data_IF_411081355520
#
_entry.id   IF_411081355520
#
_cell.length_a   1.000
_cell.length_b   1.000
_cell.length_c   1.000
_cell.angle_alpha   90.00
_cell.angle_beta   90.00
_cell.angle_gamma   90.00
#
_symmetry.space_group_name_H-M   'P 1'
#
loop_
_entity.id
_entity.type
_entity.pdbx_description
1 polymer ?
#
# COMPACT_ATOMS: atom_id res chain seq x y z
N UNK A 1 -15.42 -25.81 -9.63
CA UNK A 1 -15.37 -25.36 -11.29
C UNK A 1 -15.73 -24.21 -10.81
N UNK A 2 -15.20 -22.90 -11.29
CA UNK A 2 -15.98 -22.05 -11.40
C UNK A 2 -16.02 -21.54 -13.27
N UNK A 3 -17.18 -21.94 -13.53
CA UNK A 3 -17.38 -21.26 -15.03
C UNK A 3 -16.16 -20.38 -15.43
N UNK A 4 -15.70 -20.33 -16.26
CA UNK A 4 -15.05 -18.87 -17.23
C UNK A 4 -15.98 -18.14 -17.09
N UNK A 5 -16.73 -17.19 -17.00
CA UNK A 5 -17.82 -16.10 -17.28
C UNK A 5 -17.06 -15.66 -18.49
N UNK A 6 -17.64 -15.69 -19.66
CA UNK A 6 -17.09 -14.98 -21.02
C UNK A 6 -16.39 -14.05 -21.43
N UNK A 7 -15.24 -13.73 -21.44
CA UNK A 7 -14.38 -12.78 -21.97
C UNK A 7 -13.56 -11.89 -21.43
N UNK A 8 -14.18 -11.51 -20.06
CA UNK A 8 -13.79 -10.84 -19.00
C UNK A 8 -12.13 -11.20 -18.07
N UNK A 9 -11.22 -10.48 -18.17
CA UNK A 9 -10.29 -10.99 -17.87
C UNK A 9 -10.47 -10.77 -15.71
N UNK A 10 -9.55 -13.17 -15.38
CA UNK A 10 -9.86 -12.80 -13.77
C UNK A 10 -9.43 -12.01 -13.30
N UNK A 11 -9.76 -11.24 -12.16
CA UNK A 11 -8.45 -10.40 -11.17
C UNK A 11 -9.19 -11.76 -10.33
N UNK A 12 -7.68 -11.60 -9.03
CA UNK A 12 -7.29 -12.41 -7.97
C UNK A 12 -7.75 -11.44 -6.91
N UNK A 13 -8.52 -11.19 -5.68
CA UNK A 13 -8.60 -10.72 -4.81
C UNK A 13 -7.41 -11.18 -3.64
N UNK A 14 -6.61 -11.04 -3.38
CA UNK A 14 -5.62 -11.34 -2.24
C UNK A 14 -5.80 -10.95 -0.43
N UNK A 15 -6.41 -11.15 0.23
CA UNK A 15 -6.65 -10.45 1.94
C UNK A 15 -5.71 -11.93 2.09
N UNK A 16 -4.59 -10.72 3.06
CA UNK A 16 -3.50 -11.52 3.91
C UNK A 16 -4.45 -10.85 5.44
N UNK A 17 -4.79 -11.85 6.29
CA UNK A 17 -5.42 -11.52 7.76
C UNK A 17 -4.45 -11.55 8.65
N UNK A 18 -4.09 -10.64 9.70
CA UNK A 18 -3.58 -11.28 11.03
C UNK A 18 -4.55 -10.05 12.13
N UNK A 19 -4.87 -10.51 13.36
CA UNK A 19 -5.52 -9.87 14.25
C UNK A 19 -6.78 -9.08 13.72
N UNK A 20 -7.29 -9.43 12.66
CA UNK A 20 -8.18 -8.23 12.28
C UNK A 20 -9.88 -9.06 12.64
N UNK A 21 -10.07 -9.33 13.43
CA UNK A 21 -11.39 -10.20 13.99
C UNK A 21 -12.36 -9.65 13.45
N UNK A 22 -12.57 -8.12 14.06
CA UNK A 22 -13.68 -7.05 13.53
C UNK A 22 -13.69 -6.48 12.57
N UNK A 23 -13.04 -7.12 11.44
CA UNK A 23 -12.90 -6.07 10.54
C UNK A 23 -12.87 -6.75 9.35
N UNK A 24 -12.43 -8.11 9.19
CA UNK A 24 -12.50 -9.42 8.59
C UNK A 24 -13.45 -9.73 7.76
N UNK A 25 -14.70 -9.53 8.13
CA UNK A 25 -15.89 -9.80 7.49
C UNK A 25 -16.29 -8.73 6.69
N UNK A 26 -16.23 -7.31 6.97
CA UNK A 26 -16.64 -6.31 5.77
C UNK A 26 -15.71 -6.35 4.79
N UNK A 27 -14.11 -6.51 5.06
CA UNK A 27 -13.14 -6.62 3.42
C UNK A 27 -13.81 -7.80 2.60
N UNK A 28 -14.32 -8.98 3.35
CA UNK A 28 -14.19 -9.76 2.34
C UNK A 28 -15.81 -9.77 2.14
N UNK A 29 -17.02 -9.34 2.58
CA UNK A 29 -17.98 -9.15 2.11
C UNK A 29 -17.94 -7.63 0.91
N UNK A 30 -17.12 -6.65 0.82
CA UNK A 30 -16.86 -5.58 0.15
C UNK A 30 -16.21 -5.92 -1.25
N UNK A 31 -15.62 -7.53 -1.44
CA UNK A 31 -15.21 -8.36 -2.34
C UNK A 31 -16.13 -8.95 -3.26
N UNK A 32 -17.28 -9.32 -2.31
CA UNK A 32 -18.89 -9.78 -2.91
C UNK A 32 -19.80 -9.12 -3.38
N UNK A 33 -19.46 -7.78 -3.25
CA UNK A 33 -20.11 -6.48 -3.45
C UNK A 33 -19.50 -6.24 -4.69
N UNK A 34 -18.54 -6.34 -5.28
CA UNK A 34 -18.61 -5.77 -6.51
C UNK A 34 -18.79 -6.30 -7.96
N UNK A 35 -19.04 -4.93 -8.69
CA UNK A 35 -20.18 -5.06 -9.83
C UNK A 35 -19.07 -6.15 -11.34
N UNK A 36 -17.80 -6.42 -11.05
CA UNK A 36 -16.77 -7.08 -11.98
C UNK A 36 -17.19 -8.66 -11.35
N UNK A 37 -17.67 -9.58 -12.53
CA UNK A 37 -17.87 -10.97 -12.13
C UNK A 37 -16.88 -11.66 -11.98
N UNK A 38 -15.84 -11.11 -12.84
CA UNK A 38 -15.09 -12.80 -13.20
C UNK A 38 -13.79 -12.33 -11.79
N UNK A 39 -13.55 -12.94 -10.71
CA UNK A 39 -13.56 -12.80 -9.42
C UNK A 39 -12.92 -13.57 -8.96
N UNK A 40 -11.69 -14.63 -8.46
CA UNK A 40 -11.43 -15.33 -7.82
C UNK A 40 -10.74 -14.51 -6.53
N UNK A 41 -11.35 -15.14 -5.00
CA UNK A 41 -10.85 -14.58 -3.88
C UNK A 41 -9.41 -15.35 -3.06
N UNK A 42 -8.65 -15.08 -2.44
CA UNK A 42 -8.05 -16.09 -1.57
C UNK A 42 -8.10 -15.22 -0.55
N UNK A 43 -8.25 -15.86 0.59
CA UNK A 43 -7.65 -15.35 2.31
C UNK A 43 -6.81 -16.21 2.62
N UNK A 44 -5.78 -15.47 3.08
CA UNK A 44 -4.86 -16.23 4.30
C UNK A 44 -5.05 -15.30 5.91
N UNK A 45 -5.27 -16.37 7.11
CA UNK A 45 -4.66 -15.81 7.97
C UNK A 45 -3.10 -16.23 8.21
N UNK A 46 -2.83 -15.17 8.88
CA UNK A 46 -0.90 -15.32 8.58
C UNK A 46 -0.59 -15.53 10.24
N UNK A 47 -1.48 -16.23 11.15
CA UNK A 47 -1.82 -16.57 12.34
C UNK A 47 -2.09 -16.18 13.51
N UNK A 48 -3.21 -15.50 13.17
CA UNK A 48 -3.90 -14.82 13.64
C UNK A 48 -4.19 -15.29 15.82
N UNK A 49 -4.39 -15.03 16.74
CA UNK A 49 -4.44 -14.98 17.87
C UNK A 49 -5.95 -14.36 18.28
N UNK A 50 -6.32 -13.82 17.84
CA UNK A 50 -7.94 -13.62 17.96
C UNK A 50 -8.67 -14.23 17.41
N UNK A 51 -10.15 -14.41 16.68
CA UNK A 51 -10.98 -14.90 16.65
C UNK A 51 -10.97 -14.91 15.12
N UNK A 52 -10.25 -14.10 14.28
CA UNK A 52 -9.76 -14.05 12.50
C UNK A 52 -10.41 -15.15 11.86
N UNK A 53 -9.50 -16.30 12.25
CA UNK A 53 -9.38 -17.33 11.76
C UNK A 53 -11.19 -18.01 12.23
N UNK A 54 -12.03 -18.20 13.17
CA UNK A 54 -13.35 -18.16 12.97
C UNK A 54 -14.14 -17.57 12.32
N UNK A 55 -14.12 -16.15 12.27
CA UNK A 55 -14.64 -15.63 11.29
C UNK A 55 -14.77 -16.18 9.93
N UNK A 56 -13.13 -15.95 9.38
CA UNK A 56 -13.39 -16.40 7.79
C UNK A 56 -13.51 -17.87 7.60
N UNK A 57 -13.40 -18.63 8.58
CA UNK A 57 -14.18 -20.03 8.12
C UNK A 57 -15.54 -20.09 8.48
N UNK A 58 -16.49 -19.46 8.86
CA UNK A 58 -17.64 -19.14 8.92
C UNK A 58 -18.04 -18.84 7.59
N UNK A 59 -17.45 -17.25 7.29
CA UNK A 59 -17.68 -16.76 5.70
C UNK A 59 -16.79 -18.23 4.31
N UNK A 60 -16.54 -18.54 5.09
CA UNK A 60 -15.51 -19.23 3.60
C UNK A 60 -17.25 -20.40 3.43
N UNK A 61 -17.59 -20.94 4.60
CA UNK A 61 -18.50 -21.95 4.66
C UNK A 61 -20.10 -21.04 3.13
N UNK A 62 -19.87 -19.96 4.15
CA UNK A 62 -21.44 -19.08 3.23
C UNK A 62 -21.37 -18.58 1.69
N UNK A 63 -19.70 -18.20 1.30
CA UNK A 63 -19.68 -17.72 0.69
C UNK A 63 -18.63 -18.11 -0.61
N UNK A 64 -17.72 -19.21 -0.18
CA UNK A 64 -17.01 -20.73 -1.34
C UNK A 64 -15.81 -19.80 -1.78
N UNK A 65 -14.99 -19.23 -1.12
CA UNK A 65 -14.09 -18.58 -1.36
C UNK A 65 -12.80 -19.59 -0.83
N UNK A 66 -11.38 -19.62 -1.26
CA UNK A 66 -10.20 -19.81 -1.34
C UNK A 66 -9.85 -19.25 0.33
N UNK A 67 -9.35 -20.25 1.76
CA UNK A 67 -9.56 -20.12 2.54
C UNK A 67 -7.71 -21.06 3.00
N UNK A 68 -6.95 -20.16 3.55
CA UNK A 68 -5.60 -21.04 4.32
C UNK A 68 -4.93 -20.42 5.47
N UNK A 69 -5.64 -20.77 6.84
CA UNK A 69 -4.52 -20.47 8.03
C UNK A 69 -3.34 -21.13 7.89
N UNK A 70 -2.41 -20.68 8.12
CA UNK A 70 -0.75 -20.74 8.64
C UNK A 70 -0.15 -20.01 9.53
N UNK A 71 1.05 -20.49 10.03
CA UNK A 71 1.67 -20.03 10.97
C UNK A 71 2.48 -18.52 10.17
N UNK A 72 2.47 -17.36 11.47
CA UNK A 72 2.63 -16.24 10.57
C UNK A 72 4.42 -16.20 9.59
N UNK A 73 4.42 -16.13 9.05
CA UNK A 73 5.15 -15.67 7.74
C UNK A 73 5.46 -14.04 7.40
N UNK A 74 4.75 -13.20 7.95
CA UNK A 74 5.11 -11.76 7.02
C UNK A 74 4.20 -11.58 6.10
N UNK A 75 3.90 -10.34 5.80
CA UNK A 75 2.66 -10.06 4.44
C UNK A 75 3.40 -10.52 3.16
N UNK A 76 4.47 -9.98 3.13
CA UNK A 76 5.30 -10.17 1.87
C UNK A 76 5.20 -11.64 1.30
N UNK A 77 5.42 -12.51 2.35
CA UNK A 77 5.73 -13.82 2.14
C UNK A 77 4.50 -14.46 1.88
N UNK A 78 3.53 -14.09 2.37
CA UNK A 78 2.00 -14.72 2.46
C UNK A 78 1.59 -13.37 1.30
N UNK A 79 1.75 -12.49 0.75
CA UNK A 79 1.24 -11.99 -0.60
C UNK A 79 2.23 -13.20 -1.69
N UNK A 80 3.36 -13.37 -1.54
CA UNK A 80 3.95 -13.77 -2.70
C UNK A 80 3.38 -15.36 -3.28
N UNK A 81 2.91 -16.27 -2.05
CA UNK A 81 2.23 -17.29 -2.03
C UNK A 81 0.93 -17.36 -2.49
N UNK A 82 0.02 -16.43 -2.00
CA UNK A 82 -1.48 -16.33 -2.61
C UNK A 82 -0.68 -15.92 -3.86
N UNK A 83 -0.29 -15.00 -5.05
CA UNK A 83 -0.08 -14.46 -6.08
C UNK A 83 0.49 -16.00 -6.73
N UNK A 84 1.23 -16.85 -6.30
CA UNK A 84 1.58 -17.50 -6.86
C UNK A 84 1.07 -19.12 -6.84
N UNK A 85 -0.70 -19.02 -6.18
CA UNK A 85 -1.42 -20.05 -6.07
C UNK A 85 -2.55 -19.55 -7.35
N UNK A 86 -2.83 -18.03 -7.14
CA UNK A 86 -3.94 -17.58 -8.25
C UNK A 86 -3.52 -17.59 -9.43
N UNK A 87 -4.96 -17.67 -10.09
CA UNK A 87 -5.00 -17.64 -11.50
C UNK A 87 -5.18 -16.21 -12.59
N UNK A 88 -5.57 -14.99 -11.63
CA UNK A 88 -5.59 -14.02 -12.36
C UNK A 88 -5.05 -13.66 -12.75
N UNK A 89 -5.16 -12.66 -14.24
CA UNK A 89 -4.26 -11.92 -15.06
C UNK A 89 -3.84 -10.46 -13.97
N UNK A 90 -4.76 -9.89 -13.39
CA UNK A 90 -4.63 -8.71 -12.45
C UNK A 90 -4.78 -9.78 -11.24
N UNK A 91 -4.28 -8.81 -10.27
CA UNK A 91 -3.98 -8.83 -8.81
C UNK A 91 -4.12 -7.95 -7.81
N UNK A 92 -5.08 -8.19 -7.20
CA UNK A 92 -5.66 -6.50 -6.57
C UNK A 92 -5.43 -7.20 -4.80
N UNK A 93 -4.36 -6.86 -4.11
CA UNK A 93 -4.30 -7.09 -2.42
C UNK A 93 -5.22 -6.18 -1.61
N UNK A 94 -5.81 -6.70 -1.18
CA UNK A 94 -6.73 -5.52 -0.24
C UNK A 94 -5.88 -6.19 1.46
N UNK A 95 -6.14 -4.74 1.94
CA UNK A 95 -6.07 -4.82 3.97
C UNK A 95 -7.26 -5.61 4.45
N UNK A 96 -7.29 -6.57 5.10
CA UNK A 96 -8.23 -7.23 5.98
C UNK A 96 -8.84 -6.18 6.53
N UNK A 97 -8.42 -5.13 7.08
CA UNK A 97 -9.33 -3.65 7.65
C UNK A 97 -10.03 -2.57 6.95
N UNK A 98 -9.30 -2.85 5.31
CA UNK A 98 -9.88 -2.00 4.40
C UNK A 98 -10.96 -2.49 3.47
N UNK A 99 -11.90 -1.66 2.62
CA UNK A 99 -12.79 -2.07 1.98
C UNK A 99 -13.07 -1.67 0.62
N UNK A 100 -12.92 -2.61 -0.66
CA UNK A 100 -13.34 -2.21 -1.93
C UNK A 100 -14.54 -1.21 -1.94
N UNK A 101 -14.82 0.29 -2.70
CA UNK A 101 -15.92 0.32 -3.47
C UNK A 101 -16.74 -0.46 -4.04
N UNK A 102 -17.78 -0.69 -4.64
CA UNK A 102 -18.38 -1.19 -5.75
C UNK A 102 -17.63 -1.70 -7.07
N UNK A 103 -17.54 -0.13 -7.73
CA UNK A 103 -17.44 -0.09 -8.91
C UNK A 103 -15.67 0.20 -8.67
N UNK A 104 -15.07 -0.79 -8.17
CA UNK A 104 -13.48 -0.31 -7.63
C UNK A 104 -13.00 -1.23 -9.26
N UNK A 105 -13.42 -2.85 -9.18
CA UNK A 105 -12.58 -3.66 -10.02
C UNK A 105 -12.88 -3.48 -11.93
N UNK A 106 -14.28 -2.83 -11.97
CA UNK A 106 -14.82 -2.87 -13.36
C UNK A 106 -13.98 -1.43 -13.73
N UNK A 107 -13.98 -0.40 -13.13
CA UNK A 107 -13.03 0.93 -13.53
C UNK A 107 -11.82 0.68 -13.92
N UNK A 108 -10.94 -0.05 -12.97
CA UNK A 108 -9.30 -0.20 -13.08
C UNK A 108 -9.18 -1.60 -14.37
N UNK A 109 -10.26 -2.47 -14.20
CA UNK A 109 -9.76 -3.19 -15.30
C UNK A 109 -10.38 -2.35 -16.74
N UNK A 110 -11.36 -2.13 -17.19
CA UNK A 110 -11.77 -1.22 -17.96
C UNK A 110 -10.70 -0.25 -18.46
N UNK A 111 -9.97 0.17 -17.64
CA UNK A 111 -8.74 1.49 -17.95
C UNK A 111 -7.35 0.52 -18.42
N UNK A 112 -7.03 -0.52 -17.44
CA UNK A 112 -5.91 -1.50 -17.91
C UNK A 112 -5.75 -2.56 -19.31
N UNK A 113 -7.15 -2.63 -19.81
CA UNK A 113 -7.54 -3.15 -20.96
C UNK A 113 -6.90 -2.07 -22.30
N UNK A 114 -7.33 -0.96 -21.95
CA UNK A 114 -6.95 0.13 -22.94
C UNK A 114 -5.63 0.53 -22.45
N UNK A 115 -4.87 0.86 -21.58
CA UNK A 115 -3.14 0.89 -20.95
C UNK A 115 -2.19 -0.27 -21.05
N UNK A 116 -1.77 -1.11 -21.58
CA UNK A 116 -1.08 -2.17 -21.75
C UNK A 116 0.48 -1.48 -21.20
N UNK A 117 0.89 -0.31 -21.08
CA UNK A 117 1.99 0.33 -20.45
C UNK A 117 1.70 0.55 -18.73
N UNK A 118 0.56 0.32 -18.57
CA UNK A 118 0.37 0.43 -17.05
C UNK A 118 0.53 -0.68 -16.37
N UNK A 119 1.35 -0.67 -15.91
CA UNK A 119 2.06 -2.00 -14.61
C UNK A 119 1.11 -2.06 -12.94
N UNK A 120 0.63 -0.47 -12.56
CA UNK A 120 0.15 -0.24 -11.28
C UNK A 120 -1.47 0.48 -12.19
N UNK A 121 -3.02 0.18 -11.53
CA UNK A 121 -3.68 1.01 -11.75
C UNK A 121 -4.18 1.51 -10.04
N UNK A 122 -4.05 2.70 -9.65
CA UNK A 122 -5.07 2.73 -8.46
C UNK A 122 -5.71 4.10 -8.41
N UNK A 123 -6.35 4.40 -7.44
CA UNK A 123 -7.45 5.39 -7.30
C UNK A 123 -7.62 6.26 -5.69
N UNK A 124 -8.14 7.16 -5.67
CA UNK A 124 -8.58 7.74 -4.55
C UNK A 124 -9.33 6.91 -3.52
N UNK A 125 -9.33 7.26 -2.00
CA UNK A 125 -9.83 6.47 -0.95
C UNK A 125 -10.18 7.77 -0.36
N UNK A 126 -11.20 6.59 0.16
CA UNK A 126 -12.18 7.88 1.27
C UNK A 126 -12.22 7.17 2.93
N UNK A 127 -11.86 7.62 3.93
CA UNK A 127 -11.30 7.90 5.49
C UNK A 127 -12.39 6.98 6.11
N UNK A 128 -12.21 6.18 6.70
CA UNK A 128 -13.64 5.70 7.63
C UNK A 128 -12.72 5.33 9.31
N UNK A 129 -13.70 5.13 10.22
CA UNK A 129 -12.82 4.60 11.64
C UNK A 129 -13.20 3.46 12.01
N UNK A 130 -12.73 3.11 12.83
CA UNK A 130 -12.91 1.65 13.84
C UNK A 130 -14.36 0.74 13.25
N UNK A 131 -15.27 2.11 13.57
CA UNK A 131 -16.91 1.29 13.48
C UNK A 131 -17.56 1.58 12.20
N UNK A 132 -16.29 1.88 10.89
CA UNK A 132 -16.93 2.07 9.69
C UNK A 132 -17.75 3.27 9.35
N UNK A 133 -17.78 4.48 10.11
CA UNK A 133 -17.91 5.46 9.96
C UNK A 133 -17.16 6.45 9.26
N UNK A 134 -17.74 7.41 8.10
CA UNK A 134 -16.88 8.04 7.21
C UNK A 134 -16.31 9.35 8.40
N UNK A 135 -14.96 9.36 8.31
CA UNK A 135 -14.66 10.73 9.29
C UNK A 135 -14.54 11.78 8.34
N UNK A 136 -15.05 12.86 9.02
CA UNK A 136 -14.90 14.41 8.83
C UNK A 136 -13.95 14.81 8.13
N UNK A 137 -13.42 14.27 6.54
CA UNK A 137 -12.65 14.94 6.10
C UNK A 137 -12.17 16.59 5.82
N UNK A 138 -11.47 16.45 6.14
CA UNK A 138 -10.89 18.22 6.09
C UNK A 138 -9.26 18.23 4.83
N UNK A 139 -9.83 16.34 4.66
CA UNK A 139 -8.59 15.90 3.14
C UNK A 139 -8.51 15.25 2.28
N UNK A 140 -9.75 15.04 1.92
CA UNK A 140 -10.64 15.07 0.66
C UNK A 140 -10.29 16.04 -0.54
N UNK A 141 -8.88 16.08 -0.48
CA UNK A 141 -8.70 16.66 -2.25
C UNK A 141 -8.78 15.71 -3.30
N UNK A 142 -10.02 16.13 -3.95
CA UNK A 142 -9.75 16.29 -5.66
C UNK A 142 -8.59 15.87 -5.87
N UNK A 143 -8.22 14.58 -6.29
CA UNK A 143 -6.72 14.64 -6.56
C UNK A 143 -7.44 14.41 -7.85
N UNK A 144 -6.93 15.04 -9.23
CA UNK A 144 -7.01 14.41 -10.71
C UNK A 144 -6.49 13.44 -11.00
N UNK A 145 -6.92 12.79 -11.76
CA UNK A 145 -6.28 11.86 -12.52
C UNK A 145 -4.74 12.07 -12.89
N UNK A 146 -3.89 10.65 -12.64
CA UNK A 146 -2.34 10.80 -13.22
C UNK A 146 -1.64 10.21 -13.62
N UNK A 147 -0.51 10.10 -14.46
CA UNK A 147 0.54 8.92 -14.72
C UNK A 147 1.89 9.27 -13.85
N UNK A 148 1.92 8.18 -13.45
CA UNK A 148 3.40 8.00 -12.91
C UNK A 148 4.75 7.94 -13.66
N UNK A 149 5.64 7.73 -13.57
CA UNK A 149 6.93 6.90 -13.95
C UNK A 149 7.97 7.02 -12.81
N UNK A 150 8.98 6.24 -12.75
CA UNK A 150 9.58 6.16 -11.72
C UNK A 150 10.62 7.40 -11.33
N UNK A 151 10.56 8.36 -12.04
CA UNK A 151 11.04 9.69 -11.50
C UNK A 151 10.12 10.28 -11.11
N UNK A 152 8.94 10.12 -11.15
CA UNK A 152 7.53 10.99 -10.63
C UNK A 152 7.72 10.34 -9.22
N UNK A 153 7.84 9.22 -8.98
CA UNK A 153 7.46 8.10 -7.67
C UNK A 153 8.72 8.63 -6.72
N UNK A 154 9.48 7.99 -7.39
CA UNK A 154 11.11 7.96 -6.76
C UNK A 154 11.76 9.45 -6.16
N UNK A 155 11.73 10.92 -6.85
CA UNK A 155 11.76 11.97 -6.59
C UNK A 155 10.74 12.81 -5.63
N UNK A 156 9.74 11.81 -5.21
CA UNK A 156 8.21 12.38 -5.07
C UNK A 156 7.85 13.77 -5.59
N UNK A 157 7.88 13.85 -7.25
CA UNK A 157 7.64 15.20 -7.92
C UNK A 157 5.81 14.67 -7.79
N UNK A 158 5.27 13.72 -7.93
CA UNK A 158 3.81 13.42 -7.58
C UNK A 158 3.68 12.92 -6.67
N UNK A 159 2.36 12.85 -6.26
CA UNK A 159 1.65 12.06 -5.17
C UNK A 159 1.72 10.25 -5.61
N UNK A 160 2.07 9.62 -4.80
CA UNK A 160 1.87 8.10 -5.26
C UNK A 160 0.78 7.76 -4.71
N UNK A 161 0.45 6.64 -5.40
CA UNK A 161 -1.16 5.69 -5.36
C UNK A 161 -1.45 5.05 -3.40
N UNK A 162 -2.78 5.32 -3.37
CA UNK A 162 -2.46 4.52 -2.13
C UNK A 162 -3.19 3.05 -1.98
N UNK A 163 -1.87 2.79 -1.23
CA UNK A 163 -1.89 1.11 -1.33
C UNK A 163 -3.19 0.24 -1.19
N UNK A 164 -4.55 0.75 -0.02
CA UNK A 164 -5.62 0.52 -0.31
C UNK A 164 -6.22 0.22 -1.72
N UNK A 165 -6.20 0.44 -3.22
CA UNK A 165 -6.36 0.86 -4.52
C UNK A 165 -5.59 0.47 -5.38
N UNK A 166 -4.64 -0.53 -4.93
CA UNK A 166 -3.76 -1.18 -6.18
C UNK A 166 -4.40 -2.29 -6.74
N UNK A 167 -3.95 -2.23 -8.02
CA UNK A 167 -4.54 -3.37 -9.02
C UNK A 167 -3.19 -3.29 -9.94
N UNK A 168 -2.72 -4.51 -9.80
CA UNK A 168 -1.12 -4.91 -10.38
C UNK A 168 -1.66 -5.62 -11.31
N UNK A 169 -1.36 -5.73 -12.86
CA UNK A 169 -0.57 -6.10 -13.96
C UNK A 169 0.01 -7.86 -13.85
N UNK A 170 -0.62 -8.54 -13.55
CA UNK A 170 0.31 -10.22 -13.34
C UNK A 170 1.72 -9.96 -13.73
N UNK A 171 1.79 -9.73 -14.84
CA UNK A 171 3.08 -9.84 -15.30
C UNK A 171 4.23 -8.94 -15.45
N UNK A 172 3.59 -7.23 -14.91
CA UNK A 172 4.64 -6.47 -13.97
C UNK A 172 5.07 -6.88 -12.90
N UNK A 173 4.12 -7.44 -11.61
CA UNK A 173 4.47 -8.00 -10.84
C UNK A 173 5.66 -9.08 -10.77
N UNK A 174 5.53 -10.29 -11.47
CA UNK A 174 6.09 -11.29 -11.68
C UNK A 174 7.46 -10.84 -12.12
N UNK A 175 7.40 -9.81 -13.77
CA UNK A 175 9.03 -9.24 -13.88
C UNK A 175 9.84 -8.75 -12.93
N UNK A 176 9.10 -8.52 -11.91
CA UNK A 176 10.10 -7.95 -10.75
C UNK A 176 10.40 -8.67 -9.70
N UNK A 177 9.53 -9.82 -9.51
CA UNK A 177 9.68 -11.16 -8.53
C UNK A 177 8.99 -10.85 -7.49
N UNK A 178 7.92 -10.20 -7.59
CA UNK A 178 6.90 -9.82 -6.54
C UNK A 178 6.97 -9.14 -5.51
N UNK A 179 6.72 -9.45 -4.24
CA UNK A 179 6.93 -8.34 -3.11
C UNK A 179 8.36 -8.77 -2.28
N UNK A 180 8.91 -8.17 -2.24
CA UNK A 180 10.30 -7.98 -1.54
C UNK A 180 10.60 -8.57 0.41
N UNK A 181 10.35 -9.73 0.67
CA UNK A 181 9.99 -9.75 2.25
C UNK A 181 11.26 -9.11 3.25
N UNK A 182 12.16 -8.57 2.44
CA UNK A 182 13.23 -8.20 3.14
C UNK A 182 12.88 -6.34 3.60
N UNK A 183 11.81 -5.85 2.68
CA UNK A 183 11.39 -4.69 2.95
C UNK A 183 10.24 -4.60 3.41
N UNK A 184 9.76 -4.04 5.00
CA UNK A 184 8.91 -3.90 5.55
C UNK A 184 7.14 -2.62 5.07
N UNK A 185 8.03 -1.89 4.05
CA UNK A 185 6.97 -0.66 3.41
C UNK A 185 6.34 -1.75 1.79
N UNK A 186 5.99 -2.47 1.98
CA UNK A 186 5.95 -4.03 0.94
C UNK A 186 5.41 -2.80 -0.85
N UNK A 187 4.63 -1.89 -0.22
CA UNK A 187 3.79 -1.30 -1.75
C UNK A 187 4.83 -0.50 -1.99
N UNK A 188 5.12 0.24 -1.22
CA UNK A 188 6.20 1.45 -2.22
C UNK A 188 7.24 0.50 -2.71
N UNK A 189 7.45 0.15 -2.46
CA UNK A 189 9.17 -0.67 -3.19
C UNK A 189 8.77 -1.55 -3.96
N UNK A 190 7.51 -1.67 -3.64
CA UNK A 190 7.12 -2.66 -5.06
C UNK A 190 6.60 -1.93 -6.37
N UNK A 191 6.10 -0.61 -5.76
CA UNK A 191 5.64 0.22 -7.15
C UNK A 191 7.03 0.88 -7.57
N UNK A 192 8.05 1.21 -6.88
CA UNK A 192 9.32 1.35 -7.59
C UNK A 192 9.88 0.68 -8.71
N UNK A 193 9.85 -0.81 -8.04
CA UNK A 193 10.55 -1.68 -9.09
C UNK A 193 10.16 -1.99 -10.35
N UNK A 194 8.19 -1.82 -10.23
CA UNK A 194 7.47 -2.31 -11.50
C UNK A 194 7.69 -1.07 -12.37
N UNK A 195 7.28 0.58 -11.42
CA UNK A 195 8.09 1.74 -12.19
C UNK A 195 9.70 1.92 -13.02
N UNK A 196 10.75 1.49 -11.99
CA UNK A 196 11.56 1.01 -13.05
C UNK A 196 12.19 0.20 -13.39
N UNK A 197 11.05 -0.69 -13.99
CA UNK A 197 11.22 -2.16 -14.97
C UNK A 197 11.08 -1.18 -16.53
N UNK A 198 9.50 -0.13 -16.47
CA UNK A 198 9.44 0.56 -17.37
C UNK A 198 7.84 0.66 -17.67
N UNK A 199 7.82 0.20 -16.80
CA UNK A 199 6.17 0.45 -16.71
C UNK A 199 5.70 1.35 -16.17
N UNK A 200 4.07 2.08 -15.82
CA UNK A 200 3.40 3.40 -15.48
C UNK A 200 2.62 2.88 -14.16
N UNK A 201 2.32 3.42 -13.28
CA UNK A 201 1.60 3.78 -12.64
C UNK A 201 0.60 5.07 -12.96
N UNK A 202 -0.36 4.42 -12.97
CA UNK A 202 -2.04 5.10 -13.12
C UNK A 202 -2.85 5.74 -12.13
N UNK A 203 -3.39 6.39 -11.62
CA UNK A 203 -4.15 6.86 -10.37
C UNK A 203 -5.29 7.47 -11.39
N UNK A 204 -6.62 6.93 -10.89
CA UNK A 204 -7.46 7.24 -11.90
C UNK A 204 -8.44 8.52 -10.51
N UNK A 205 -9.04 9.35 -11.11
CA UNK A 205 -9.55 10.46 -9.78
C UNK A 205 -10.78 9.95 -9.05
N UNK A 206 -11.43 8.69 -9.36
CA UNK A 206 -12.31 8.12 -8.65
C UNK A 206 -12.11 7.74 -7.04
N UNK A 207 -12.69 7.54 -6.01
CA UNK A 207 -12.58 6.76 -4.87
C UNK A 207 -12.83 5.20 -4.95
N UNK A 208 -11.87 4.33 -4.64
CA UNK A 208 -11.91 3.53 -4.75
C UNK A 208 -12.22 2.46 -3.70
N UNK A 209 -11.85 3.17 -2.54
CA UNK A 209 -11.24 1.77 -1.45
C UNK A 209 -11.98 2.75 -0.49
N UNK A 210 -12.60 2.72 0.74
CA UNK A 210 -12.48 2.68 2.51
C UNK A 210 -11.41 2.09 3.17
N UNK A 211 -10.96 3.61 3.24
CA UNK A 211 -9.50 3.36 4.00
C UNK A 211 -9.84 3.45 5.73
N UNK A 212 -9.60 2.04 6.79
CA UNK A 212 -9.78 2.01 7.98
C UNK A 212 -8.83 2.63 8.54
N UNK A 213 -9.03 3.87 9.75
CA UNK A 213 -8.06 4.88 10.44
C UNK A 213 -8.11 3.83 12.04
N UNK A 214 -7.14 3.12 12.94
CA UNK A 214 -7.59 2.99 13.42
C UNK A 214 -6.16 2.89 14.78
N UNK A 215 -5.99 1.90 15.49
CA UNK A 215 -4.87 2.26 16.52
C UNK A 215 -3.47 1.69 16.04
N UNK A 216 -3.49 0.44 15.76
CA UNK A 216 -2.65 -0.70 14.58
C UNK A 216 -2.29 -0.26 13.72
N UNK A 217 -2.54 0.70 13.04
CA UNK A 217 -2.33 0.82 11.70
C UNK A 217 -0.64 1.22 11.67
N UNK A 218 0.42 0.80 10.49
CA UNK A 218 1.42 0.46 10.78
C UNK A 218 2.41 1.47 10.32
N UNK A 219 1.81 2.63 9.68
CA UNK A 219 2.26 3.75 9.65
C UNK A 219 1.98 5.12 10.64
N UNK A 220 1.85 4.58 11.26
CA UNK A 220 1.72 5.12 13.12
C UNK A 220 3.81 4.77 13.85
N UNK A 221 4.12 3.77 13.24
CA UNK A 221 5.37 3.31 13.45
C UNK A 221 6.66 4.53 12.76
N UNK A 222 6.53 5.75 13.55
CA UNK A 222 7.60 6.38 12.08
C UNK A 222 9.35 6.38 12.49
N UNK A 223 9.73 5.52 13.46
CA UNK A 223 10.98 4.98 12.81
C UNK A 223 10.73 3.96 12.20
N UNK A 224 10.12 3.29 12.23
CA UNK A 224 10.32 1.99 11.16
C UNK A 224 9.54 2.44 9.94
N UNK A 225 9.01 3.39 9.16
CA UNK A 225 8.61 4.13 8.33
C UNK A 225 9.74 5.10 7.36
N UNK A 226 10.91 5.58 8.79
CA UNK A 226 11.94 6.53 8.15
C UNK A 226 13.18 5.46 7.55
N UNK A 227 13.29 4.49 8.73
CA UNK A 227 14.52 3.33 8.50
C UNK A 227 14.07 2.72 6.85
N UNK A 228 13.05 2.55 6.46
CA UNK A 228 12.73 1.33 5.50
C UNK A 228 12.65 2.38 4.49
N UNK A 229 12.00 3.60 4.67
CA UNK A 229 12.20 4.17 3.21
C UNK A 229 13.28 4.64 2.50
N UNK A 230 14.44 4.89 3.81
CA UNK A 230 15.87 5.11 3.70
C UNK A 230 16.37 3.77 2.93
N UNK A 231 16.27 2.72 3.34
CA UNK A 231 16.52 1.86 2.39
C UNK A 231 15.97 1.24 1.18
N UNK A 232 15.13 1.34 1.45
CA UNK A 232 14.11 1.04 -0.03
C UNK A 232 14.63 2.32 -1.42
N UNK A 233 15.50 3.68 -1.03
CA UNK A 233 16.07 4.82 -1.69
C UNK A 233 17.01 4.05 -1.43
N UNK A 234 18.00 3.76 -0.58
CA UNK A 234 19.31 3.19 -1.06
C UNK A 234 19.49 2.15 -2.04
N UNK A 235 18.20 1.23 -2.82
CA UNK A 235 18.23 0.34 -3.19
C UNK A 235 18.23 0.62 -4.82
N UNK A 236 18.39 1.83 -5.21
CA UNK A 236 18.81 2.62 -6.14
C UNK A 236 19.39 3.67 -6.42
N UNK A 237 20.67 3.29 -5.27
CA UNK A 237 21.86 4.59 -5.19
C UNK A 237 22.79 4.87 -6.30
N UNK A 238 22.52 3.99 -7.05
CA UNK A 238 22.86 4.57 -8.80
C UNK A 238 21.98 5.56 -9.57
N UNK A 239 21.05 5.85 -9.05
CA UNK A 239 19.94 6.98 -9.77
C UNK A 239 20.51 8.42 -9.55
N UNK A 240 20.69 9.09 -10.66
CA UNK A 240 21.28 10.38 -10.35
C UNK A 240 20.53 11.23 -9.69
N UNK A 241 19.27 11.03 -9.40
CA UNK A 241 18.56 11.83 -8.39
C UNK A 241 18.71 10.90 -6.67
N UNK A 242 19.68 9.90 -6.51
CA UNK A 242 19.11 9.53 -5.69
C UNK A 242 19.77 10.48 -4.57
N UNK A 243 21.10 11.12 -4.13
CA UNK A 243 21.17 11.71 -3.21
C UNK A 243 20.27 13.36 -2.99
N UNK A 244 19.84 13.73 -4.08
CA UNK A 244 18.65 14.90 -3.82
C UNK A 244 17.74 14.54 -2.91
N UNK A 245 16.92 13.25 -3.50
CA UNK A 245 15.54 12.96 -2.77
C UNK A 245 16.06 12.23 -1.51
N UNK A 246 17.22 11.36 -1.16
CA UNK A 246 17.63 10.83 0.51
C UNK A 246 17.44 11.95 0.95
N UNK A 247 18.49 13.19 0.72
CA UNK A 247 18.57 14.73 1.26
C UNK A 247 17.34 15.22 2.35
N UNK A 248 16.41 15.31 0.80
CA UNK A 248 14.90 16.25 0.92
C UNK A 248 14.51 15.28 1.53
N UNK A 249 13.97 13.69 1.53
CA UNK A 249 13.60 13.12 2.74
C UNK A 249 14.75 13.75 4.26
N UNK A 250 15.18 13.49 4.30
CA UNK A 250 16.13 13.48 5.80
C UNK A 250 16.12 14.84 6.20
N UNK A 251 15.68 15.38 5.04
CA UNK A 251 15.00 17.36 5.98
C UNK A 251 14.02 17.16 6.75
N UNK A 252 13.06 16.46 5.73
CA UNK A 252 11.62 16.78 6.11
C UNK A 252 11.09 15.85 7.36
N UNK A 253 11.87 14.58 7.64
CA UNK A 253 11.79 13.82 8.43
C UNK A 253 12.65 14.21 9.84
N UNK A 254 14.01 15.00 9.71
CA UNK A 254 14.13 15.42 10.56
C UNK A 254 13.10 16.42 11.30
N UNK A 255 12.73 17.65 10.47
CA UNK A 255 11.71 18.44 10.87
C UNK A 255 10.61 18.23 11.71
N UNK A 256 10.16 16.44 11.26
CA UNK A 256 9.07 16.15 11.19
C UNK A 256 9.06 15.72 13.10
N UNK A 257 10.46 14.94 13.42
CA UNK A 257 10.31 14.44 14.48
C UNK A 257 11.26 15.02 15.21
N UNK A 258 11.60 16.40 15.29
CA UNK A 258 12.27 17.07 15.96
C UNK A 258 11.90 17.66 17.43
N UNK A 259 10.68 17.15 17.52
CA UNK A 259 10.27 17.66 18.89
C UNK A 259 9.49 16.20 19.59
N UNK A 260 9.78 15.36 18.94
CA UNK A 260 8.69 13.86 19.53
C UNK A 260 9.70 12.84 19.65
N UNK A 261 10.52 12.57 18.68
CA UNK A 261 12.01 11.94 19.12
C UNK A 261 12.74 12.16 19.11
N UNK A 262 13.62 13.34 20.23
CA UNK A 262 14.89 13.37 19.99
C UNK A 262 15.88 12.45 19.69
N UNK A 263 16.15 11.67 20.01
CA UNK A 263 17.18 10.60 19.48
C UNK A 263 17.26 10.23 18.29
N UNK A 264 15.80 9.75 17.49
CA UNK A 264 15.48 9.72 16.30
C UNK A 264 16.13 10.88 15.19
N UNK A 265 15.62 12.13 15.61
CA UNK A 265 16.13 13.59 15.05
C UNK A 265 17.46 13.57 14.95
N UNK A 266 18.21 13.09 16.51
CA UNK A 266 19.76 12.89 15.99
C UNK A 266 20.48 12.44 15.59
N UNK A 267 20.31 11.20 15.30
CA UNK A 267 20.75 10.05 14.31
C UNK A 267 20.53 10.60 12.65
N UNK A 268 19.39 11.19 12.15
CA UNK A 268 19.25 11.83 11.47
C UNK A 268 19.71 13.10 10.76
N UNK A 269 19.91 14.18 11.64
CA UNK A 269 20.81 15.35 11.49
C UNK A 269 22.09 14.61 11.08
N UNK A 270 23.02 13.79 11.63
CA UNK A 270 24.47 13.56 11.72
C UNK A 270 24.10 13.00 10.00
N UNK A 271 23.22 12.65 9.53
CA UNK A 271 22.99 11.81 7.65
C UNK A 271 22.91 13.58 7.13
N UNK A 272 22.58 14.40 7.78
CA UNK A 272 22.36 15.73 6.58
C UNK A 272 24.00 16.54 6.39
N UNK A 273 24.43 17.01 5.57
CA UNK A 273 25.34 17.65 5.12
C UNK A 273 25.43 18.70 5.65
N UNK A 274 26.47 19.25 6.52
CA UNK A 274 25.78 21.19 6.30
C UNK A 274 25.49 22.15 5.71
N UNK A 275 25.94 21.49 4.08
CA UNK A 275 25.86 22.38 3.01
C UNK A 275 24.31 21.77 2.38
N UNK A 276 23.83 20.90 2.88
CA UNK A 276 22.57 20.46 2.29
C UNK A 276 21.19 20.62 3.12
N UNK A 277 21.78 21.08 4.52
CA UNK A 277 20.78 21.89 5.55
C UNK A 277 19.65 23.23 5.12
N UNK A 278 18.18 22.76 5.15
CA UNK A 278 17.26 23.65 4.62
C UNK A 278 16.35 24.69 5.22
N UNK A 279 15.66 25.34 4.89
CA UNK A 279 14.43 25.62 5.77
C UNK A 279 13.72 24.82 6.80
N UNK A 280 13.68 23.45 6.39
CA UNK A 280 13.24 22.51 7.00
C UNK A 280 13.99 22.30 8.08
N UNK A 281 15.28 22.05 7.81
CA UNK A 281 16.28 21.60 8.76
C UNK A 281 16.05 22.78 10.17
N UNK A 282 16.49 24.08 9.69
CA UNK A 282 16.36 25.36 10.60
C UNK A 282 14.92 25.35 11.44
N UNK A 283 14.55 25.20 10.74
CA UNK A 283 12.67 24.56 11.53
C UNK A 283 12.54 23.92 12.67
N UNK A 284 13.20 22.41 12.23
CA UNK A 284 13.51 21.24 12.68
C UNK A 284 14.60 21.47 13.99
N UNK A 285 15.53 22.13 14.15
CA UNK A 285 16.87 22.53 14.76
C UNK A 285 16.29 23.42 15.96
N UNK A 286 15.01 24.81 15.60
CA UNK A 286 14.39 25.57 16.20
C UNK A 286 13.74 24.33 17.38
N UNK A 287 12.79 23.18 16.68
CA UNK A 287 11.99 22.90 17.49
C UNK A 287 12.71 21.44 18.50
N UNK A 288 14.18 21.31 17.79
CA UNK A 288 14.82 20.46 18.78
C UNK A 288 15.29 21.03 20.38
N UNK A 289 15.73 22.44 19.75
CA UNK A 289 16.14 23.16 20.89
C UNK A 289 15.23 23.88 21.73
N UNK A 290 14.37 24.10 21.32
CA UNK A 290 13.56 24.81 22.06
C UNK A 290 11.67 24.27 22.22
N UNK A 291 11.42 23.19 21.79
CA UNK A 291 10.33 22.71 22.23
C UNK A 291 10.93 21.38 22.91
N UNK A 292 10.28 21.59 24.50
CA UNK A 292 10.25 19.80 25.22
C UNK A 292 9.52 18.73 24.92
N UNK A 293 10.11 17.94 24.81
CA UNK A 293 9.47 16.30 24.38
C UNK A 293 8.12 16.69 25.14
N UNK A 294 7.09 16.29 24.82
CA UNK A 294 5.87 15.75 25.67
C UNK A 294 5.76 14.73 26.26
#
# INVERSE_FOLDING_TARGET
>A
MTEVKSGLPLVSVLISSYNHADFIEASIRSVYAQDYPNIELLVVDDGSRDDSVAVIRRLQEELGFHFLPQANKGLCTTLNEMIARSAGLYIAPLGSDDLMLPERLSLQIAFMEQHPETGICAGGIVLIDGESKLLPDKKQRYRPARRLDFDDLFMDRKPGPPAPTLLFRREALEKVGGFDPSIRIEDYYVELRIAHAGYFIDILEESLALYRVHGNNTYKNRRLMIETELEIYKRFEDHPGYEATRLRYLNAMFAKVASEDRALASELLTQIPWRSRNLKTLKGLWRYCFTRAA
#
